data_IF_478051838225
#
_entry.id   IF_478051838225
#
_cell.length_a   1.000
_cell.length_b   1.000
_cell.length_c   1.000
_cell.angle_alpha   90.00
_cell.angle_beta   90.00
_cell.angle_gamma   90.00
#
_symmetry.space_group_name_H-M   'P 1'
#
loop_
_entity.id
_entity.type
_entity.pdbx_description
1 polymer ?
#
# COMPACT_ATOMS: atom_id res chain seq x y z
N UNK A 1 6.32 -23.88 10.82
CA UNK A 1 5.12 -23.23 10.52
C UNK A 1 5.75 -22.00 9.12
N UNK A 2 5.90 -22.59 8.12
CA UNK A 2 6.10 -21.37 7.01
C UNK A 2 5.01 -21.01 6.71
N UNK A 3 4.84 -19.44 7.39
CA UNK A 3 4.15 -18.35 6.78
C UNK A 3 4.86 -18.04 5.22
N UNK A 4 4.25 -18.15 4.36
CA UNK A 4 4.87 -18.44 2.57
C UNK A 4 4.67 -16.61 2.60
N UNK A 5 6.24 -16.40 1.91
CA UNK A 5 7.38 -15.46 1.63
C UNK A 5 5.79 -14.55 0.34
N UNK A 6 5.01 -15.01 0.17
CA UNK A 6 3.53 -14.47 -0.63
C UNK A 6 3.22 -14.16 -0.14
N UNK A 7 2.48 -13.61 1.23
CA UNK A 7 1.98 -13.07 2.21
C UNK A 7 2.41 -11.89 2.61
N UNK A 8 3.76 -11.21 2.57
CA UNK A 8 4.48 -10.66 2.73
C UNK A 8 3.92 -9.88 1.26
N UNK A 9 3.16 -8.26 2.25
CA UNK A 9 2.97 -7.36 1.17
C UNK A 9 1.46 -7.83 0.33
N UNK A 10 0.60 -8.43 1.02
CA UNK A 10 -1.07 -8.39 0.19
C UNK A 10 -1.42 -6.64 0.55
N UNK A 11 -1.36 -6.02 1.37
CA UNK A 11 -1.53 -5.15 1.25
C UNK A 11 -1.12 -3.85 0.80
N UNK A 12 0.16 -4.38 -0.41
CA UNK A 12 0.73 -4.07 -1.22
C UNK A 12 -0.24 -4.00 -2.60
N UNK A 13 -1.48 -4.82 -3.10
CA UNK A 13 -1.56 -5.86 -3.90
C UNK A 13 -2.94 -5.05 -4.34
N UNK A 14 -3.25 -4.42 -5.62
CA UNK A 14 -4.06 -3.52 -6.50
C UNK A 14 -5.39 -4.89 -5.81
N UNK A 15 -6.65 -4.65 -5.79
CA UNK A 15 -7.60 -4.87 -5.35
C UNK A 15 -8.11 -6.29 -6.57
N UNK A 16 -7.99 -5.76 -7.38
CA UNK A 16 -8.40 -7.19 -8.78
C UNK A 16 -7.55 -8.14 -8.28
N UNK A 17 -6.24 -8.24 -7.49
CA UNK A 17 -5.17 -9.22 -7.74
C UNK A 17 -5.25 -10.06 -6.08
N UNK A 18 -5.79 -9.09 -5.46
CA UNK A 18 -6.49 -9.44 -3.95
C UNK A 18 -7.85 -10.69 -3.59
N UNK A 19 -8.82 -9.65 -4.71
CA UNK A 19 -9.81 -10.63 -5.62
C UNK A 19 -9.58 -11.82 -6.02
N UNK A 20 -9.16 -12.09 -6.91
CA UNK A 20 -8.60 -12.94 -7.51
C UNK A 20 -7.51 -14.05 -6.65
N UNK A 21 -7.05 -13.60 -5.46
CA UNK A 21 -6.01 -14.30 -4.48
C UNK A 21 -7.30 -15.05 -3.10
N UNK A 22 -8.46 -14.49 -2.85
CA UNK A 22 -9.51 -14.27 -2.25
C UNK A 22 -9.94 -15.43 -2.92
N UNK A 23 -10.43 -15.47 -4.82
CA UNK A 23 -11.02 -16.97 -4.74
C UNK A 23 -10.19 -17.86 -5.49
N UNK A 24 -9.40 -17.78 -5.79
CA UNK A 24 -8.76 -19.31 -5.95
C UNK A 24 -8.46 -19.85 -4.03
N UNK A 25 -8.07 -18.77 -2.89
CA UNK A 25 -7.99 -19.79 -1.80
C UNK A 25 -9.52 -20.54 -1.41
N UNK A 26 -10.41 -19.64 -2.01
CA UNK A 26 -11.90 -20.04 -1.65
C UNK A 26 -12.06 -21.75 -2.44
N UNK A 27 -11.25 -21.78 -3.63
CA UNK A 27 -11.54 -22.80 -4.20
C UNK A 27 -10.32 -23.85 -4.39
N UNK A 28 -9.21 -23.77 -3.25
CA UNK A 28 -8.14 -24.39 -3.02
C UNK A 28 -8.08 -25.27 -1.58
N UNK A 29 -8.90 -24.20 -0.94
CA UNK A 29 -9.06 -25.12 0.46
C UNK A 29 -9.89 -24.73 1.52
N UNK A 30 -10.27 -25.85 2.01
CA UNK A 30 -11.63 -25.69 2.72
C UNK A 30 -12.34 -24.90 3.03
N UNK A 31 -13.32 -24.33 3.69
CA UNK A 31 -14.14 -23.80 4.00
C UNK A 31 -14.34 -23.63 5.54
N UNK A 32 -13.88 -24.82 6.06
CA UNK A 32 -14.36 -25.41 7.35
C UNK A 32 -13.10 -25.21 7.87
N UNK A 33 -11.87 -24.93 7.24
CA UNK A 33 -10.32 -25.00 7.71
C UNK A 33 -10.06 -23.43 7.91
N UNK A 34 -9.26 -23.29 8.89
CA UNK A 34 -8.60 -21.90 8.96
C UNK A 34 -7.69 -21.73 8.22
N UNK A 35 -8.00 -20.46 7.21
CA UNK A 35 -6.82 -20.39 6.44
C UNK A 35 -6.56 -18.60 6.66
N UNK A 36 -5.37 -18.71 7.28
CA UNK A 36 -4.43 -17.20 7.93
C UNK A 36 -4.43 -16.05 6.41
N UNK A 37 -4.17 -16.97 5.02
CA UNK A 37 -3.93 -16.13 3.97
C UNK A 37 -5.18 -15.65 3.31
N UNK A 38 -6.33 -16.59 3.38
CA UNK A 38 -7.70 -15.95 2.99
C UNK A 38 -8.29 -15.15 4.48
N UNK A 39 -8.25 -15.15 5.02
CA UNK A 39 -8.68 -14.46 6.48
C UNK A 39 -7.96 -13.13 6.08
N UNK A 40 -6.94 -12.34 6.03
CA UNK A 40 -6.34 -11.33 6.34
C UNK A 40 -6.48 -10.75 4.54
N UNK A 41 -6.57 -11.90 3.21
CA UNK A 41 -6.97 -11.03 2.25
C UNK A 41 -8.50 -10.28 2.00
N UNK A 42 -9.70 -11.27 3.00
CA UNK A 42 -10.84 -10.81 3.10
C UNK A 42 -11.07 -9.75 3.54
N UNK A 43 -10.27 -9.70 4.88
CA UNK A 43 -10.18 -7.99 6.15
C UNK A 43 -9.51 -7.19 4.90
N UNK A 44 -8.99 -7.10 4.02
CA UNK A 44 -8.33 -6.45 3.54
C UNK A 44 -9.08 -5.50 2.36
N UNK A 45 -9.75 -6.60 2.11
CA UNK A 45 -10.99 -6.55 0.97
C UNK A 45 -12.04 -5.91 1.66
N UNK A 46 -12.74 -6.24 2.90
CA UNK A 46 -13.96 -5.48 3.53
C UNK A 46 -13.50 -4.04 4.17
N UNK A 47 -12.11 -3.51 4.38
CA UNK A 47 -11.33 -2.41 4.49
C UNK A 47 -11.39 -1.70 2.74
N UNK A 48 -11.59 -2.18 2.24
CA UNK A 48 -11.13 -1.59 0.89
C UNK A 48 -12.80 -1.37 0.62
N UNK A 49 -13.52 -1.76 0.81
CA UNK A 49 -14.93 -1.97 0.14
C UNK A 49 -15.94 -1.14 0.96
N UNK A 50 -15.44 -0.99 1.80
CA UNK A 50 -16.04 0.21 2.91
C UNK A 50 -15.12 2.09 3.05
N UNK A 51 -14.43 1.83 1.86
CA UNK A 51 -13.65 3.20 1.38
C UNK A 51 -12.75 3.19 2.57
N UNK A 52 -11.87 2.66 3.27
CA UNK A 52 -11.03 3.29 4.39
C UNK A 52 -10.25 3.40 3.66
N UNK A 53 -9.59 4.27 4.83
CA UNK A 53 -7.86 5.06 4.14
C UNK A 53 -6.69 4.02 4.97
N UNK A 54 -5.98 4.03 4.35
CA UNK A 54 -4.78 3.07 4.59
C UNK A 54 -3.54 4.65 4.83
N UNK A 55 -2.39 4.32 5.69
CA UNK A 55 -0.98 5.09 5.87
C UNK A 55 -0.51 4.32 4.94
N UNK A 56 0.11 5.44 3.90
CA UNK A 56 1.52 5.18 3.06
C UNK A 56 2.49 5.95 3.36
N UNK A 57 3.55 5.10 3.43
CA UNK A 57 4.87 5.78 3.94
C UNK A 57 5.83 6.03 2.29
N UNK A 58 6.04 7.26 2.29
CA UNK A 58 6.29 7.76 0.89
C UNK A 58 8.27 8.49 1.24
N UNK A 59 8.74 7.98 0.41
CA UNK A 59 10.01 8.58 0.68
C UNK A 59 10.05 9.85 -0.25
N UNK A 60 10.64 10.64 0.06
CA UNK A 60 10.70 12.35 -0.86
C UNK A 60 12.01 12.86 -0.48
N UNK A 61 12.58 13.37 -1.77
CA UNK A 61 13.89 13.62 -1.99
C UNK A 61 14.06 15.08 -2.19
N UNK A 62 14.71 16.21 -1.89
CA UNK A 62 14.47 17.59 -2.59
C UNK A 62 15.72 17.20 -3.83
N UNK A 63 15.46 17.59 -4.89
CA UNK A 63 16.74 17.51 -5.89
C UNK A 63 17.78 18.78 -5.30
N UNK A 64 18.56 18.84 -5.96
CA UNK A 64 20.01 19.38 -5.34
C UNK A 64 19.85 20.88 -5.36
N UNK A 65 19.91 21.63 -4.05
CA UNK A 65 20.23 22.69 -3.48
C UNK A 65 20.98 22.60 -2.12
N UNK A 66 20.59 20.95 -1.38
CA UNK A 66 21.13 20.87 -0.06
C UNK A 66 21.04 19.30 -0.07
N UNK A 67 22.21 18.71 0.51
CA UNK A 67 22.49 17.30 0.87
C UNK A 67 21.56 16.45 0.95
N UNK A 68 21.68 15.51 0.01
CA UNK A 68 20.19 14.74 -0.05
C UNK A 68 20.09 13.79 0.92
N UNK A 69 19.02 14.58 1.63
CA UNK A 69 18.14 14.21 2.68
C UNK A 69 16.83 14.12 2.63
N UNK A 70 16.67 12.31 2.17
CA UNK A 70 15.36 11.77 2.08
C UNK A 70 14.82 11.88 3.60
N UNK A 71 13.60 12.38 3.12
CA UNK A 71 12.28 12.36 4.33
C UNK A 71 11.16 11.23 3.77
N UNK A 72 10.41 10.73 5.27
CA UNK A 72 9.21 9.82 4.80
C UNK A 72 8.30 10.81 5.35
N UNK A 73 7.24 10.75 4.71
CA UNK A 73 6.34 11.37 4.37
C UNK A 73 4.97 9.87 4.15
N UNK A 74 4.08 10.38 5.65
CA UNK A 74 2.94 9.23 5.70
C UNK A 74 1.98 10.15 5.46
N UNK A 75 0.87 9.17 4.41
CA UNK A 75 -0.56 9.78 4.23
C UNK A 75 -1.30 8.81 4.07
N UNK A 76 -2.36 9.55 4.95
CA UNK A 76 -3.85 8.49 5.27
C UNK A 76 -4.36 8.92 3.98
N UNK A 77 -4.24 7.80 3.14
CA UNK A 77 -5.09 8.09 1.27
C UNK A 77 -6.66 6.53 1.30
N UNK A 78 -7.62 6.63 0.62
CA UNK A 78 -8.36 5.79 0.30
C UNK A 78 -7.59 4.50 -0.05
N UNK A 79 -7.94 3.19 0.22
CA UNK A 79 -7.27 2.16 -0.72
C UNK A 79 -7.67 2.26 -1.93
N UNK A 80 -8.31 3.22 -2.28
CA UNK A 80 -9.04 2.49 -3.54
C UNK A 80 -7.78 3.49 -4.85
N UNK A 81 -7.03 4.21 -4.37
CA UNK A 81 -6.08 4.64 -5.07
C UNK A 81 -4.69 3.82 -5.80
N UNK A 82 -4.11 4.29 -6.57
CA UNK A 82 -3.29 3.13 -7.68
C UNK A 82 -2.03 3.85 -7.26
N UNK A 83 -0.94 2.84 -7.59
CA UNK A 83 0.57 3.46 -6.71
C UNK A 83 0.65 5.11 -7.63
N UNK A 84 0.56 5.17 -8.97
CA UNK A 84 0.70 6.62 -9.74
C UNK A 84 -0.28 7.87 -8.60
N UNK A 85 -1.43 7.37 -8.27
CA UNK A 85 -2.20 8.30 -7.33
C UNK A 85 -1.72 8.87 -6.12
N UNK A 86 -1.05 7.81 -5.60
CA UNK A 86 -0.47 7.65 -4.58
C UNK A 86 0.66 8.99 -4.22
N UNK A 87 1.54 8.37 -5.94
CA UNK A 87 2.93 9.19 -5.70
C UNK A 87 2.41 10.78 -6.24
N UNK A 88 1.15 10.61 -6.94
CA UNK A 88 0.85 12.25 -7.06
C UNK A 88 0.43 13.03 -5.74
N UNK A 89 -0.24 12.50 -4.97
CA UNK A 89 -0.36 13.00 -3.79
C UNK A 89 0.44 12.99 -2.52
N UNK A 90 1.64 12.61 -2.80
CA UNK A 90 2.40 12.17 -2.21
C UNK A 90 3.66 13.82 -2.83
N UNK A 91 3.77 13.47 -3.88
CA UNK A 91 4.11 15.13 -4.71
C UNK A 91 3.48 16.04 -4.43
N UNK A 92 2.05 16.09 -4.46
CA UNK A 92 1.61 18.16 -3.82
C UNK A 92 1.87 18.14 -2.69
N UNK A 93 1.81 16.98 -1.73
CA UNK A 93 2.12 17.16 0.21
C UNK A 93 3.74 17.61 -0.29
N UNK A 94 4.78 16.82 -0.87
CA UNK A 94 6.16 17.20 -0.69
C UNK A 94 6.31 18.34 -1.33
N UNK A 95 5.76 19.07 -2.14
CA UNK A 95 6.11 20.37 -2.81
C UNK A 95 5.38 21.40 -1.87
N UNK A 96 4.19 21.10 -1.05
CA UNK A 96 3.90 22.33 -0.04
C UNK A 96 4.71 22.24 1.00
N UNK A 97 5.15 21.07 1.78
CA UNK A 97 6.29 21.23 2.51
C UNK A 97 7.89 21.54 2.41
N UNK A 98 8.25 21.07 1.10
CA UNK A 98 9.69 21.31 0.82
C UNK A 98 10.03 21.71 -0.50
N UNK A 99 8.83 22.64 -1.33
CA UNK A 99 8.93 23.69 -2.70
C UNK A 99 9.17 22.74 -3.64
N UNK A 100 8.98 23.55 -4.46
CA UNK A 100 9.02 22.40 -6.08
C UNK A 100 9.51 21.52 -6.73
N UNK A 101 10.90 21.66 -6.03
CA UNK A 101 12.13 20.67 -6.28
C UNK A 101 12.32 19.43 -5.89
N UNK A 102 11.02 18.53 -6.13
CA UNK A 102 10.80 17.18 -5.12
C UNK A 102 10.88 16.06 -5.55
N UNK A 103 11.33 15.05 -5.57
CA UNK A 103 10.78 13.99 -6.09
C UNK A 103 10.32 12.70 -4.85
N UNK A 104 9.26 11.69 -5.76
CA UNK A 104 9.45 10.76 -4.90
C UNK A 104 9.75 9.67 -5.29
N UNK A 105 10.60 8.96 -4.55
CA UNK A 105 11.56 8.12 -4.56
C UNK A 105 10.79 6.62 -4.82
N UNK A 106 9.67 6.30 -3.64
CA UNK A 106 8.97 5.13 -3.46
C UNK A 106 7.94 5.45 -2.54
N UNK A 107 6.80 4.68 -2.81
CA UNK A 107 5.42 4.39 -2.55
C UNK A 107 5.16 2.95 -1.61
N UNK A 108 4.89 3.18 -0.52
CA UNK A 108 4.91 1.96 0.63
C UNK A 108 3.48 1.75 1.66
N UNK A 109 3.03 0.75 1.90
CA UNK A 109 2.62 0.85 3.36
C UNK A 109 2.99 1.22 4.09
N UNK A 110 2.54 2.07 4.90
CA UNK A 110 2.22 2.35 6.55
C UNK A 110 2.28 0.31 7.38
N UNK A 111 3.63 0.00 8.58
CA UNK A 111 3.12 -0.73 9.61
C UNK A 111 1.90 -0.54 10.04
#
# INVERSE_FOLDING_TARGET
MNVEPRMAGLRQWRTDRLEDLVAQLERTTDPALPCFARDIARTELALRREGGTVDWVCRVRAQPRSDGRSVLLTLALPTTLSEPEVRDAALVRARELFGSDVVVDSVQFGD
#
